data_IF_772096916796
#
_entry.id   IF_772096916796
#
_cell.length_a   1.000
_cell.length_b   1.000
_cell.length_c   1.000
_cell.angle_alpha   90.00
_cell.angle_beta   90.00
_cell.angle_gamma   90.00
#
_symmetry.space_group_name_H-M   'P 1'
#
loop_
_entity.id
_entity.type
_entity.pdbx_description
1 polymer ?
#
# COMPACT_ATOMS: atom_id res chain seq x y z
N UNK A 1 3.09 10.97 -25.51
CA UNK A 1 2.58 11.35 -24.06
C UNK A 1 1.26 10.21 -23.84
N UNK A 2 1.65 9.09 -23.01
CA UNK A 2 0.89 7.67 -23.02
C UNK A 2 -0.06 7.79 -21.56
N UNK A 3 -0.91 7.47 -22.06
CA UNK A 3 -2.10 7.64 -21.33
C UNK A 3 -1.70 6.75 -20.59
N UNK A 4 -2.16 6.27 -19.08
CA UNK A 4 -2.04 5.57 -17.73
C UNK A 4 -2.85 4.26 -18.29
N UNK A 5 -2.41 2.85 -18.94
CA UNK A 5 -3.27 2.31 -19.01
C UNK A 5 -3.66 1.43 -17.63
N UNK A 6 -5.28 1.07 -17.53
CA UNK A 6 -5.87 0.67 -16.50
C UNK A 6 -6.01 -0.49 -16.57
N UNK A 7 -5.45 -1.29 -15.50
CA UNK A 7 -5.35 -2.66 -15.72
C UNK A 7 -6.30 -3.54 -14.68
N UNK A 8 -7.27 -3.54 -14.90
CA UNK A 8 -8.22 -4.76 -13.99
C UNK A 8 -7.68 -5.54 -13.92
N UNK A 9 -6.80 -6.25 -13.54
CA UNK A 9 -6.36 -7.44 -12.91
C UNK A 9 -5.21 -7.11 -11.27
N UNK A 10 -5.23 -5.67 -11.61
CA UNK A 10 -5.17 -5.05 -9.55
C UNK A 10 -6.48 -4.97 -9.07
N UNK A 11 -7.08 -5.15 -9.54
CA UNK A 11 -8.26 -4.83 -8.45
C UNK A 11 -8.51 -6.50 -8.07
N UNK A 12 -8.54 -7.43 -7.96
CA UNK A 12 -8.73 -8.42 -7.09
C UNK A 12 -7.27 -9.09 -5.83
N UNK A 13 -6.02 -8.38 -6.54
CA UNK A 13 -4.99 -8.70 -5.68
C UNK A 13 -4.89 -8.37 -4.01
N UNK A 14 -5.72 -8.90 -3.04
CA UNK A 14 -5.49 -9.00 -1.88
C UNK A 14 -3.99 -9.57 -1.28
N UNK A 15 -3.43 -9.29 -2.48
CA UNK A 15 -1.62 -9.93 -2.15
C UNK A 15 -0.42 -9.07 -2.52
N UNK A 16 -0.06 -8.01 -2.12
CA UNK A 16 1.05 -7.44 -2.43
C UNK A 16 2.16 -7.83 -3.50
N UNK A 17 2.06 -9.04 -4.14
CA UNK A 17 3.53 -9.45 -4.79
C UNK A 17 3.22 -9.35 -6.12
N UNK A 18 3.63 -8.50 -6.85
CA UNK A 18 4.03 -8.62 -8.25
C UNK A 18 5.25 -8.83 -8.49
N UNK A 19 5.43 -10.09 -8.66
CA UNK A 19 6.79 -10.81 -9.47
C UNK A 19 6.85 -10.11 -10.95
N UNK A 20 8.21 -9.50 -11.31
CA UNK A 20 8.50 -9.16 -12.84
C UNK A 20 9.55 -10.54 -12.73
N UNK A 21 9.11 -10.88 -14.36
CA UNK A 21 9.90 -11.98 -14.80
C UNK A 21 10.98 -11.44 -15.58
N UNK A 22 11.93 -10.02 -15.51
CA UNK A 22 12.72 -9.17 -16.14
C UNK A 22 13.86 -9.44 -15.86
N UNK A 23 14.06 -9.62 -14.54
CA UNK A 23 15.18 -9.48 -13.41
C UNK A 23 15.16 -9.97 -12.47
N UNK A 24 14.44 -11.07 -12.22
CA UNK A 24 14.71 -11.91 -10.75
C UNK A 24 14.69 -11.58 -9.38
N UNK A 25 14.54 -10.40 -9.48
CA UNK A 25 14.78 -9.34 -8.11
C UNK A 25 14.19 -8.06 -7.59
N UNK A 26 13.43 -8.42 -8.56
CA UNK A 26 12.00 -6.58 -8.26
C UNK A 26 10.95 -7.47 -7.39
N UNK A 27 11.08 -7.21 -5.89
CA UNK A 27 9.85 -7.14 -5.48
C UNK A 27 8.57 -5.94 -5.51
N UNK A 28 7.81 -5.88 -6.13
CA UNK A 28 6.49 -4.76 -5.79
C UNK A 28 5.79 -5.31 -5.06
N UNK A 29 5.29 -4.18 -4.04
CA UNK A 29 3.99 -3.95 -3.29
C UNK A 29 3.13 -3.39 -3.33
N UNK A 30 2.10 -3.10 -3.28
CA UNK A 30 0.36 -2.32 -3.28
C UNK A 30 -0.09 -2.51 -2.10
N UNK A 31 -0.25 -1.30 -2.13
CA UNK A 31 -1.07 -0.83 -0.48
C UNK A 31 -2.33 -0.10 -1.14
N UNK A 32 -3.51 -0.35 -0.69
CA UNK A 32 -4.74 0.73 -0.99
C UNK A 32 -5.06 1.43 -0.19
N UNK A 33 -4.48 2.37 0.07
CA UNK A 33 -4.38 4.35 1.07
C UNK A 33 -5.47 4.70 0.07
N UNK A 34 -6.12 4.68 -0.50
CA UNK A 34 -6.70 5.90 -1.24
C UNK A 34 -7.84 6.43 -0.42
N UNK A 35 -8.50 6.21 0.86
CA UNK A 35 -8.78 6.70 1.57
C UNK A 35 -8.44 7.93 2.85
N UNK A 36 -6.63 8.11 2.70
CA UNK A 36 -6.36 8.55 3.30
C UNK A 36 -5.32 9.75 2.10
N UNK A 37 -5.23 10.91 2.67
CA UNK A 37 -4.02 11.74 2.09
C UNK A 37 -2.73 11.64 2.17
N UNK A 38 -2.17 11.72 1.09
CA UNK A 38 -0.77 11.72 0.60
C UNK A 38 0.32 11.99 2.15
N UNK A 39 0.00 13.02 2.93
CA UNK A 39 0.43 13.60 4.09
C UNK A 39 0.03 12.56 5.60
N UNK A 40 -1.44 12.15 5.70
CA UNK A 40 -1.64 10.69 6.37
C UNK A 40 -1.08 9.45 6.69
N UNK A 41 -0.20 9.35 5.23
CA UNK A 41 0.54 8.00 5.14
C UNK A 41 2.06 8.22 5.32
N UNK A 42 2.31 7.16 6.38
CA UNK A 42 3.87 6.86 6.19
C UNK A 42 4.24 5.50 6.28
N UNK A 43 5.60 5.26 5.51
CA UNK A 43 6.18 4.50 4.92
C UNK A 43 7.29 4.12 6.03
N UNK A 44 7.56 2.99 6.27
CA UNK A 44 8.95 3.18 7.10
C UNK A 44 9.28 1.93 6.76
N UNK A 45 11.39 1.37 6.34
CA UNK A 45 11.82 0.13 6.36
C UNK A 45 12.44 -0.11 7.42
N UNK A 46 12.17 -1.04 8.68
CA UNK A 46 12.59 -1.63 9.87
C UNK A 46 12.68 -3.27 9.92
N UNK A 47 14.22 -3.52 9.85
CA UNK A 47 14.08 -4.63 10.05
C UNK A 47 13.53 -5.83 8.81
N UNK A 48 14.13 -5.25 7.72
CA UNK A 48 13.73 -6.08 6.40
C UNK A 48 12.00 -6.04 6.69
N UNK A 49 11.13 -5.28 7.08
CA UNK A 49 9.39 -5.39 6.69
C UNK A 49 9.33 -3.90 6.40
N UNK A 50 8.51 -3.52 5.53
CA UNK A 50 7.69 -2.65 4.85
C UNK A 50 6.63 -2.66 6.21
N UNK A 51 6.62 -1.30 6.94
CA UNK A 51 5.17 -0.88 7.30
C UNK A 51 5.10 0.36 7.00
N UNK A 52 3.29 -0.09 6.88
CA UNK A 52 2.84 1.09 5.78
C UNK A 52 1.51 1.56 7.01
N UNK A 53 2.19 2.54 7.75
CA UNK A 53 0.89 3.29 8.34
C UNK A 53 0.31 4.63 7.74
N UNK A 54 -0.74 4.81 7.94
CA UNK A 54 -1.80 5.62 7.91
C UNK A 54 -2.91 6.26 8.74
N UNK A 55 -3.55 7.28 9.22
CA UNK A 55 -4.32 7.69 9.97
C UNK A 55 -4.95 8.70 9.51
N UNK A 56 -6.41 8.86 9.52
CA UNK A 56 -7.48 10.13 9.62
C UNK A 56 -8.45 10.02 10.36
N UNK A 57 -7.99 11.54 10.41
CA UNK A 57 -9.47 12.16 11.53
C UNK A 57 -10.23 12.95 10.94
N UNK A 58 -11.00 12.79 10.33
CA UNK A 58 -11.74 13.89 9.98
C UNK A 58 -13.43 14.44 10.70
N UNK A 59 -13.54 15.66 11.10
CA UNK A 59 -14.48 16.08 12.42
C UNK A 59 -15.12 17.25 11.53
N UNK A 60 -16.56 16.50 11.30
CA UNK A 60 -17.37 17.78 10.83
C UNK A 60 -18.81 18.17 11.88
N UNK A 61 -19.55 18.95 11.66
CA UNK A 61 -20.15 19.56 12.62
C UNK A 61 -20.86 18.67 13.22
N UNK A 62 -21.58 17.57 12.56
CA UNK A 62 -22.50 16.35 12.96
C UNK A 62 -22.12 15.38 12.86
N UNK A 63 -20.49 14.71 12.80
CA UNK A 63 -19.83 13.42 12.76
C UNK A 63 -18.11 13.72 12.80
N UNK A 64 -17.50 12.95 13.62
CA UNK A 64 -16.20 12.70 13.31
C UNK A 64 -15.85 11.27 13.20
N UNK A 65 -14.82 11.56 11.71
CA UNK A 65 -14.77 10.04 11.58
C UNK A 65 -13.37 9.80 11.53
N UNK A 66 -12.96 8.21 12.25
CA UNK A 66 -11.81 8.21 12.48
C UNK A 66 -10.98 6.86 11.88
N UNK A 67 -9.85 7.00 10.82
CA UNK A 67 -9.78 5.53 10.42
C UNK A 67 -8.76 5.29 10.96
N UNK A 68 -7.87 4.29 10.56
CA UNK A 68 -6.40 3.82 10.74
C UNK A 68 -6.31 2.73 9.87
N UNK A 69 -5.05 2.26 8.96
CA UNK A 69 -4.50 1.41 8.51
C UNK A 69 -3.06 0.72 8.71
N UNK A 70 -2.92 -0.29 8.99
CA UNK A 70 -1.70 -0.75 9.28
C UNK A 70 -1.67 -2.03 8.83
N UNK A 71 -0.35 -1.61 8.09
CA UNK A 71 0.04 -2.99 7.01
C UNK A 71 1.48 -3.43 7.83
N UNK A 72 2.14 -4.71 7.39
CA UNK A 72 3.65 -5.08 7.76
C UNK A 72 3.97 -6.04 6.69
N UNK A 73 4.67 -5.81 6.05
CA UNK A 73 5.17 -6.94 4.84
C UNK A 73 6.71 -7.00 5.26
N UNK A 74 7.23 -8.48 5.88
CA UNK A 74 7.80 -8.84 5.86
C UNK A 74 8.37 -9.94 4.48
N UNK A 75 9.45 -9.41 4.00
CA UNK A 75 10.19 -10.22 2.92
C UNK A 75 10.75 -11.78 3.27
N UNK A 76 9.31 -12.82 3.57
CA UNK A 76 10.09 -13.98 3.87
C UNK A 76 9.58 -15.20 2.53
N UNK A 77 10.71 -14.67 1.47
CA UNK A 77 11.04 -15.67 0.55
C UNK A 77 11.94 -16.50 1.45
N UNK A 78 10.70 -17.51 1.66
CA UNK A 78 11.60 -18.94 1.44
C UNK A 78 12.30 -19.38 0.94
N UNK A 79 13.82 -19.08 0.50
CA UNK A 79 14.38 -19.85 -0.16
C UNK A 79 14.15 -21.31 -1.24
#
# INVERSE_FOLDING_TARGET
MTRPTYDPYLDNLKSPLIKDESDGKTLRLRFDVAQYKPEEVTVKTIDNRLLVHAKHEEKTPQRTVFREYNQVRTHSIFM
#
